data_IF_676447267745
#
_entry.id   IF_676447267745
#
_cell.length_a   1.000
_cell.length_b   1.000
_cell.length_c   1.000
_cell.angle_alpha   90.00
_cell.angle_beta   90.00
_cell.angle_gamma   90.00
#
_symmetry.space_group_name_H-M   'P 1'
#
loop_
_entity.id
_entity.type
_entity.pdbx_description
1 polymer ?
#
# COMPACT_ATOMS: atom_id res chain seq x y z
N UNK A 1 -9.02 2.79 33.31
CA UNK A 1 -7.55 2.20 32.28
C UNK A 1 -7.28 0.85 31.53
N UNK A 2 -7.15 1.34 30.39
CA UNK A 2 -6.94 0.50 29.62
C UNK A 2 -6.75 -1.08 30.16
N UNK A 3 -5.54 -1.18 31.19
CA UNK A 3 -4.61 -2.44 31.38
C UNK A 3 -3.02 -2.47 30.53
N UNK A 4 -3.46 -1.92 29.90
CA UNK A 4 -1.84 -1.48 28.96
C UNK A 4 -0.29 -1.35 29.77
N UNK A 5 0.53 -1.97 29.58
CA UNK A 5 1.83 -1.71 30.07
C UNK A 5 2.68 -1.31 29.17
N UNK A 6 3.06 0.07 30.01
CA UNK A 6 4.48 0.80 28.66
C UNK A 6 5.78 -0.28 28.82
N UNK A 7 6.27 -0.10 27.60
CA UNK A 7 7.37 -0.36 27.08
C UNK A 7 8.04 0.65 26.77
N UNK A 8 9.07 0.92 27.51
CA UNK A 8 10.37 1.81 27.08
C UNK A 8 11.60 1.27 27.00
N UNK A 9 11.85 2.50 25.31
CA UNK A 9 12.99 2.23 24.70
C UNK A 9 13.95 2.43 25.38
N UNK A 10 15.32 2.07 25.84
CA UNK A 10 16.10 2.75 26.31
C UNK A 10 17.16 3.66 25.39
N UNK A 11 17.54 5.00 26.06
CA UNK A 11 18.90 5.61 24.93
C UNK A 11 19.59 4.63 24.50
N UNK A 12 20.06 5.00 23.45
CA UNK A 12 21.32 4.09 23.14
C UNK A 12 20.84 2.65 22.72
N UNK A 13 20.09 2.22 22.70
CA UNK A 13 19.47 0.32 22.70
C UNK A 13 18.44 0.41 21.57
N UNK A 14 18.12 0.33 20.65
CA UNK A 14 17.32 0.64 19.86
C UNK A 14 16.52 -1.33 19.60
N UNK A 15 16.88 -1.86 20.52
CA UNK A 15 16.67 -3.40 20.23
C UNK A 15 15.32 -4.05 20.58
N UNK A 16 14.25 -2.91 20.78
CA UNK A 16 12.81 -2.58 21.13
C UNK A 16 11.85 -2.09 19.91
N UNK A 17 12.60 -1.04 19.59
CA UNK A 17 12.31 0.08 18.17
C UNK A 17 12.77 0.27 17.17
N UNK A 18 13.35 -0.64 16.72
CA UNK A 18 13.91 -0.99 15.30
C UNK A 18 12.96 -0.70 13.91
N UNK A 19 11.85 -1.71 14.41
CA UNK A 19 10.92 -1.33 13.37
C UNK A 19 9.99 -0.33 13.35
N UNK A 20 9.97 0.48 14.19
CA UNK A 20 9.43 1.90 13.99
C UNK A 20 10.17 2.92 13.66
N UNK A 21 11.22 2.58 14.29
CA UNK A 21 12.82 3.54 13.51
C UNK A 21 12.47 3.51 12.20
N UNK A 22 12.33 2.12 11.55
CA UNK A 22 12.95 2.04 10.46
C UNK A 22 11.95 2.42 9.08
N UNK A 23 10.70 2.27 10.11
CA UNK A 23 9.05 2.99 9.24
C UNK A 23 9.40 4.27 9.29
N UNK A 24 9.94 5.24 10.27
CA UNK A 24 9.57 6.30 10.32
C UNK A 24 10.67 7.11 9.60
N UNK A 25 12.11 6.69 9.07
CA UNK A 25 13.07 6.89 8.20
C UNK A 25 12.59 6.18 6.78
N UNK A 26 11.78 5.54 6.59
CA UNK A 26 11.24 5.07 5.17
C UNK A 26 10.32 6.59 5.32
N UNK A 27 9.36 7.22 6.00
CA UNK A 27 8.19 8.37 5.58
C UNK A 27 8.83 9.28 5.83
N UNK A 28 10.14 9.92 6.03
CA UNK A 28 10.87 10.70 6.48
C UNK A 28 11.22 11.12 4.73
N UNK A 29 12.55 10.17 3.98
CA UNK A 29 12.77 9.56 3.28
C UNK A 29 11.59 10.29 2.05
N UNK A 30 10.61 9.60 1.87
CA UNK A 30 9.36 9.61 0.81
C UNK A 30 8.93 11.02 1.09
N UNK A 31 9.05 11.94 2.21
CA UNK A 31 8.13 13.19 2.91
C UNK A 31 9.15 14.23 2.23
N UNK A 32 10.78 13.69 2.51
CA UNK A 32 11.98 14.98 2.14
C UNK A 32 11.80 15.15 0.29
N UNK A 33 11.46 13.80 -0.22
CA UNK A 33 11.09 13.66 -1.77
C UNK A 33 10.36 14.46 -2.30
N UNK A 34 9.18 14.10 -1.47
CA UNK A 34 8.17 14.89 -2.04
C UNK A 34 7.64 16.46 -1.73
N UNK A 35 7.89 16.76 -0.65
CA UNK A 35 8.52 18.23 -0.32
C UNK A 35 9.58 18.79 -1.00
N UNK A 36 10.48 18.52 -1.28
CA UNK A 36 11.16 18.89 -2.39
C UNK A 36 10.94 19.12 -3.93
N UNK A 37 10.02 18.32 -4.53
CA UNK A 37 9.26 18.71 -5.19
C UNK A 37 8.34 19.22 -5.40
N UNK A 38 7.05 19.30 -4.51
CA UNK A 38 6.14 20.22 -3.96
C UNK A 38 6.47 21.83 -4.36
N UNK A 39 8.49 21.93 -3.82
CA UNK A 39 8.27 23.45 -3.99
C UNK A 39 8.40 23.67 -5.10
N UNK A 40 8.67 23.29 -6.19
CA UNK A 40 8.82 23.12 -7.71
C UNK A 40 7.61 23.37 -8.36
N UNK A 41 6.36 22.14 -7.96
CA UNK A 41 5.54 22.20 -8.27
C UNK A 41 4.60 22.77 -7.38
N UNK A 42 4.00 24.02 -8.32
CA UNK A 42 2.83 25.34 -7.54
C UNK A 42 1.81 24.69 -8.40
N UNK A 43 0.63 24.53 -7.67
CA UNK A 43 -0.77 24.18 -8.40
C UNK A 43 -1.26 25.69 -8.92
N UNK A 44 -2.05 25.80 -9.74
CA UNK A 44 -2.62 26.60 -10.42
C UNK A 44 -3.22 28.02 -9.68
N UNK A 45 -3.29 27.94 -8.74
CA UNK A 45 -3.54 28.56 -7.12
C UNK A 45 -2.17 29.40 -6.70
N UNK A 46 -1.04 28.36 -6.90
CA UNK A 46 0.42 28.83 -6.57
C UNK A 46 0.36 27.99 -4.65
N UNK A 47 -0.63 27.26 -4.31
CA UNK A 47 -0.02 26.36 -3.41
C UNK A 47 1.46 25.09 -3.50
N UNK A 48 2.12 25.44 -2.52
CA UNK A 48 2.65 24.57 -2.58
C UNK A 48 2.06 23.05 -1.42
N UNK A 49 2.62 22.12 -2.25
CA UNK A 49 2.16 20.71 -1.18
C UNK A 49 2.66 21.16 0.29
N UNK A 50 2.05 21.22 1.25
CA UNK A 50 2.03 21.40 2.53
C UNK A 50 2.72 20.04 3.02
N UNK A 51 3.99 19.65 4.00
CA UNK A 51 3.71 18.25 4.09
C UNK A 51 2.81 17.40 5.01
N UNK A 52 1.89 18.21 5.46
CA UNK A 52 0.52 17.95 6.49
C UNK A 52 -0.04 17.67 5.33
N UNK A 53 -0.76 17.69 4.35
CA UNK A 53 -1.46 17.56 3.33
C UNK A 53 -0.65 16.29 2.49
N UNK A 54 0.63 15.88 2.79
CA UNK A 54 0.90 15.14 1.89
C UNK A 54 0.74 13.45 2.85
N UNK A 55 0.85 13.79 4.10
CA UNK A 55 0.48 12.39 5.09
C UNK A 55 0.06 11.25 4.85
N UNK A 56 -1.36 11.66 4.08
CA UNK A 56 -2.26 10.32 3.83
C UNK A 56 -2.26 9.96 3.22
N UNK A 57 -1.77 10.45 1.38
CA UNK A 57 -0.78 9.93 0.33
C UNK A 57 0.33 9.10 0.53
N UNK A 58 1.13 9.67 1.43
CA UNK A 58 2.46 8.92 2.28
C UNK A 58 1.92 8.13 2.94
N UNK A 59 0.88 7.68 3.67
CA UNK A 59 0.78 6.61 4.57
C UNK A 59 -0.18 5.93 3.80
N UNK A 60 -1.02 6.17 2.50
CA UNK A 60 -1.30 4.97 1.82
C UNK A 60 -0.28 4.15 0.77
N UNK A 61 0.48 5.21 0.06
CA UNK A 61 1.69 5.05 -0.12
C UNK A 61 3.07 3.68 0.36
N UNK A 62 3.10 4.10 1.80
CA UNK A 62 3.66 2.97 1.97
C UNK A 62 2.85 1.94 2.39
N UNK A 63 1.68 2.06 3.04
CA UNK A 63 0.74 0.58 3.49
C UNK A 63 0.23 -0.34 2.03
N UNK A 64 -0.05 0.28 1.18
CA UNK A 64 0.47 -0.57 -0.33
C UNK A 64 1.43 -0.98 -0.88
N UNK A 65 2.67 -0.62 -0.57
CA UNK A 65 4.16 -1.12 -0.87
C UNK A 65 4.30 -2.31 -0.26
N UNK A 66 5.09 -3.29 -1.41
CA UNK A 66 5.60 -4.93 -0.42
C UNK A 66 6.68 -4.45 0.09
N UNK A 67 7.09 -4.85 1.01
CA UNK A 67 8.40 -4.92 2.10
C UNK A 67 8.97 -6.08 1.61
N UNK A 68 9.98 -5.93 1.21
CA UNK A 68 11.38 -6.84 0.85
C UNK A 68 11.15 -8.02 2.14
N UNK A 69 11.10 -7.88 3.19
CA UNK A 69 11.48 -8.75 4.44
C UNK A 69 10.20 -9.68 4.36
N UNK A 70 8.76 -9.20 4.37
CA UNK A 70 7.82 -10.01 4.67
C UNK A 70 7.22 -10.42 2.91
N UNK A 71 7.61 -10.02 2.10
CA UNK A 71 6.88 -10.00 0.42
C UNK A 71 5.69 -10.05 0.81
N UNK A 72 4.96 -9.42 1.57
CA UNK A 72 3.62 -8.92 1.42
C UNK A 72 3.95 -7.03 1.47
N UNK A 73 2.30 -6.22 1.23
CA UNK A 73 2.05 -4.81 1.94
C UNK A 73 1.77 -5.27 2.86
N UNK A 74 1.95 -4.11 3.61
CA UNK A 74 1.48 -4.14 5.03
C UNK A 74 0.09 -4.08 5.17
N UNK A 75 -0.98 -3.49 4.33
CA UNK A 75 -2.04 -3.50 4.36
C UNK A 75 -2.86 -4.99 4.12
N UNK A 76 -1.91 -5.71 3.50
CA UNK A 76 -2.14 -7.16 3.50
C UNK A 76 -2.09 -7.91 4.86
N UNK A 77 -0.66 -7.57 4.96
CA UNK A 77 -0.61 -8.20 6.45
C UNK A 77 -1.19 -7.94 8.18
N UNK A 78 -2.06 -6.88 7.87
CA UNK A 78 -2.93 -6.12 8.72
C UNK A 78 -4.26 -6.43 8.44
N UNK A 79 -4.97 -5.94 7.53
CA UNK A 79 -6.08 -6.00 7.18
C UNK A 79 -6.34 -7.32 6.13
N UNK A 80 -5.94 -8.01 5.64
CA UNK A 80 -6.13 -8.74 4.41
C UNK A 80 -6.56 -8.30 3.45
N UNK A 81 -6.23 -7.41 2.97
CA UNK A 81 -6.62 -6.67 1.81
C UNK A 81 -5.61 -5.23 1.33
N UNK A 82 -5.60 -5.08 -0.07
CA UNK A 82 -5.14 -3.54 -0.53
C UNK A 82 -5.98 -2.77 -0.94
N UNK A 83 -6.40 -1.31 -0.46
CA UNK A 83 -7.04 -0.38 -1.11
C UNK A 83 -6.85 -0.49 -2.69
N UNK A 84 -7.62 0.14 -3.39
CA UNK A 84 -7.73 0.36 -4.83
C UNK A 84 -7.17 1.58 -4.64
N UNK A 85 -6.08 2.04 -5.60
CA UNK A 85 -5.60 3.14 -5.73
C UNK A 85 -5.81 3.85 -6.87
N UNK A 86 -5.19 5.18 -6.78
CA UNK A 86 -6.10 6.56 -7.76
C UNK A 86 -5.29 5.35 -8.86
N UNK A 87 -4.50 5.17 -9.31
CA UNK A 87 -3.72 4.40 -10.57
C UNK A 87 -4.70 2.89 -10.46
N UNK A 88 -5.23 2.36 -9.58
CA UNK A 88 -6.16 1.43 -10.07
C UNK A 88 -7.24 1.60 -10.71
N UNK A 89 -7.67 2.58 -10.34
CA UNK A 89 -9.26 3.84 -10.86
C UNK A 89 -8.55 4.32 -12.71
N UNK A 90 -7.40 4.92 -12.63
CA UNK A 90 -7.18 5.22 -14.12
C UNK A 90 -7.36 4.06 -15.05
N UNK A 91 -6.87 2.82 -14.52
CA UNK A 91 -7.19 1.59 -14.90
C UNK A 91 -8.57 1.10 -14.67
N UNK A 92 -9.26 1.60 -13.94
CA UNK A 92 -10.95 1.14 -14.29
C UNK A 92 -11.66 1.16 -15.16
N UNK A 93 -11.37 1.21 -16.69
CA UNK A 93 -11.63 0.79 -17.63
C UNK A 93 -10.95 -0.23 -17.70
N UNK A 94 -10.64 -1.23 -17.14
CA UNK A 94 -10.16 -2.71 -16.77
C UNK A 94 -11.37 -3.73 -15.62
N UNK A 95 -11.83 -3.11 -15.05
CA UNK A 95 -12.75 -3.51 -13.93
C UNK A 95 -14.12 -3.45 -14.04
N UNK A 96 -15.23 -3.06 -14.38
CA UNK A 96 -16.68 -3.28 -14.92
C UNK A 96 -16.45 -4.45 -15.58
N UNK A 97 -16.22 -6.00 -15.56
CA UNK A 97 -16.75 -6.83 -16.79
C UNK A 97 -18.02 -6.75 -16.74
N UNK A 98 -18.64 -6.83 -17.91
CA UNK A 98 -19.42 -6.97 -18.01
C UNK A 98 -20.11 -8.52 -18.08
N UNK A 99 -20.87 -8.72 -17.34
CA UNK A 99 -21.36 -10.04 -17.01
C UNK A 99 -20.85 -11.20 -18.32
N UNK A 100 -21.26 -10.86 -19.25
CA UNK A 100 -20.55 -12.06 -20.31
C UNK A 100 -19.45 -12.56 -20.18
N UNK A 101 -18.80 -11.18 -19.86
CA UNK A 101 -16.96 -11.57 -20.03
C UNK A 101 -16.83 -12.07 -18.47
N UNK A 102 -17.66 -11.78 -17.26
CA UNK A 102 -17.67 -13.39 -15.96
C UNK A 102 -17.59 -14.65 -16.21
N UNK A 103 -18.77 -14.48 -17.04
CA UNK A 103 -19.29 -15.95 -17.65
C UNK A 103 -18.18 -16.41 -18.19
N UNK A 104 -17.64 -16.17 -19.16
CA UNK A 104 -16.49 -16.82 -20.47
C UNK A 104 -15.42 -16.78 -19.20
N UNK A 105 -14.92 -16.16 -18.48
CA UNK A 105 -13.80 -16.50 -17.09
C UNK A 105 -14.33 -17.73 -16.67
N UNK A 106 -15.18 -17.80 -16.27
CA UNK A 106 -15.78 -19.01 -15.31
C UNK A 106 -15.84 -20.26 -16.32
N UNK A 107 -16.38 -20.20 -17.09
CA UNK A 107 -15.92 -21.31 -18.23
C UNK A 107 -15.06 -21.75 -18.56
N UNK A 108 -13.56 -20.69 -18.42
CA UNK A 108 -12.45 -21.45 -19.40
C UNK A 108 -12.09 -22.00 -18.21
N UNK A 109 -12.34 -21.20 -16.62
CA UNK A 109 -11.85 -21.77 -15.22
C UNK A 109 -12.09 -23.06 -15.53
N UNK A 110 -13.20 -23.87 -15.33
CA UNK A 110 -13.97 -25.35 -15.55
C UNK A 110 -13.49 -26.11 -16.50
N UNK A 111 -13.02 -25.25 -18.06
CA UNK A 111 -12.53 -26.87 -18.63
C UNK A 111 -10.98 -26.73 -18.50
N UNK A 112 -10.62 -25.21 -17.78
CA UNK A 112 -8.70 -26.30 -17.57
C UNK A 112 -8.80 -26.72 -16.56
N UNK A 113 -9.54 -26.84 -15.38
CA UNK A 113 -9.94 -27.58 -14.46
C UNK A 113 -10.42 -29.21 -14.77
N UNK A 114 -11.41 -29.44 -15.82
CA UNK A 114 -11.72 -30.76 -16.60
C UNK A 114 -10.37 -31.16 -17.32
N UNK A 115 -9.78 -30.61 -18.24
CA UNK A 115 -8.37 -31.18 -18.57
C UNK A 115 -7.33 -31.46 -17.85
N UNK A 116 -7.01 -30.41 -16.47
CA UNK A 116 -6.48 -31.24 -15.76
C UNK A 116 -6.18 -32.39 -14.91
N UNK A 117 -7.50 -32.74 -14.55
CA UNK A 117 -8.30 -34.35 -14.40
C UNK A 117 -8.44 -35.49 -15.58
N UNK A 118 -8.37 -34.83 -16.57
CA UNK A 118 -8.26 -36.38 -18.09
C UNK A 118 -6.68 -36.58 -17.81
N UNK A 119 -5.87 -35.68 -17.69
CA UNK A 119 -4.34 -35.63 -17.62
C UNK A 119 -3.83 -36.49 -16.61
N UNK A 120 -4.30 -37.00 -15.29
CA UNK A 120 -3.88 -37.84 -14.43
C UNK A 120 -4.36 -39.15 -14.79
#
# INVERSE_FOLDING_TARGET
MLGTKLAFSTAYHPQTDGLAERMIQTMEDILRRFCAYGMEYKDHEGYTHDWVTLLPAVQLAYNTSQHSTTGKTPAVVEKGWNPLLPVDHSKKNLLTFHSTAKDFHDMWKRACDTAAKLIA
#
